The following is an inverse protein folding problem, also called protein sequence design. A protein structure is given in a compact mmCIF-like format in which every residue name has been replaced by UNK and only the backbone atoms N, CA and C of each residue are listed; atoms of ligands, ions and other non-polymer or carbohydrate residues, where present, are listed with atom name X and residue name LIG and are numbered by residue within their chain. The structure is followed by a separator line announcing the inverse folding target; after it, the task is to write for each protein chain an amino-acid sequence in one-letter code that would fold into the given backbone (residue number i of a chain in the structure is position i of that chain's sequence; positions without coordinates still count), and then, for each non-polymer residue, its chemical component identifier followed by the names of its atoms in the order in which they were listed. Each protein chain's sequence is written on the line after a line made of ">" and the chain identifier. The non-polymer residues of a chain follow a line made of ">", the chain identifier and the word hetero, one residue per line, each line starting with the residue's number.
data_IF_079424441457
#
_entry.id   IF_079424441457
#
_cell.length_a   1.000
_cell.length_b   1.000
_cell.length_c   1.000
_cell.angle_alpha   90.00
_cell.angle_beta   90.00
_cell.angle_gamma   90.00
#
_symmetry.space_group_name_H-M   'P 1'
#
loop_
_entity.id
_entity.type
_entity.pdbx_description
1 polymer ?
#
# COMPACT_ATOMS: atom_id res chain seq x y z
N UNK A 1 -7.55 0.92 18.74
CA UNK A 1 -7.14 -0.88 18.24
C UNK A 1 -6.44 -0.32 17.25
N UNK A 2 -5.13 -0.72 16.97
CA UNK A 2 -4.44 -0.16 16.17
C UNK A 2 -4.42 -1.14 15.38
N UNK A 3 -5.24 -1.18 13.99
CA UNK A 3 -4.62 -2.26 13.03
C UNK A 3 -3.87 -1.10 11.93
N UNK A 4 -2.45 -1.17 11.49
CA UNK A 4 -1.87 -0.61 10.12
C UNK A 4 -2.58 -1.00 9.39
N UNK A 5 -2.91 -0.71 8.22
CA UNK A 5 -2.64 -0.96 6.68
C UNK A 5 -1.87 -0.70 5.98
N UNK A 6 -0.62 -1.02 6.17
CA UNK A 6 0.81 -0.19 5.20
C UNK A 6 0.67 -0.67 3.80
N UNK A 7 0.85 -0.15 2.91
CA UNK A 7 0.89 -0.39 1.39
C UNK A 7 1.99 -0.35 0.77
N UNK A 8 3.01 -1.48 0.69
CA UNK A 8 4.20 -1.30 -0.17
C UNK A 8 3.74 -1.73 -1.60
N UNK A 9 4.73 -1.01 -2.22
CA UNK A 9 5.42 -1.23 -3.71
C UNK A 9 6.39 -1.79 -4.58
N UNK A 10 6.56 -2.56 -5.03
CA UNK A 10 7.63 -3.18 -5.28
C UNK A 10 8.11 -3.69 -7.13
N UNK A 11 8.34 -2.92 -7.42
CA UNK A 11 9.29 -2.97 -9.19
C UNK A 11 9.70 -3.86 -9.54
N UNK A 12 9.05 -4.89 -10.56
CA UNK A 12 9.78 -5.92 -10.60
C UNK A 12 10.15 -6.08 -12.32
N UNK A 13 11.71 -6.37 -12.79
CA UNK A 13 12.02 -6.66 -14.42
C UNK A 13 11.99 -7.57 -15.02
N UNK A 14 12.57 -7.74 -16.05
CA UNK A 14 12.14 -8.95 -16.62
C UNK A 14 13.25 -10.38 -16.52
N UNK A 15 14.16 -9.95 -15.35
CA UNK A 15 14.90 -11.12 -14.52
C UNK A 15 14.35 -11.07 -13.51
N UNK A 16 12.94 -11.03 -12.85
CA UNK A 16 12.48 -10.76 -11.85
C UNK A 16 12.94 -10.17 -10.67
N UNK A 17 14.27 -9.11 -10.85
CA UNK A 17 14.45 -8.52 -9.85
C UNK A 17 14.03 -7.49 -9.24
N UNK A 18 13.79 -7.36 -8.03
CA UNK A 18 13.30 -6.02 -7.45
C UNK A 18 14.10 -4.78 -8.01
N UNK A 19 13.73 -3.58 -8.93
CA UNK A 19 14.34 -2.55 -9.11
C UNK A 19 13.77 -1.26 -8.81
N UNK A 20 14.55 0.13 -8.72
CA UNK A 20 14.25 0.94 -8.13
C UNK A 20 13.78 1.39 -6.53
N UNK A 21 13.20 2.17 -6.20
CA UNK A 21 12.68 2.60 -4.42
C UNK A 21 11.35 2.35 -4.59
N UNK A 22 11.24 1.91 -3.48
CA UNK A 22 9.61 1.10 -3.24
C UNK A 22 8.53 2.65 -2.77
N UNK A 23 7.51 2.82 -3.43
CA UNK A 23 6.82 3.21 -2.56
C UNK A 23 5.78 3.50 -1.76
N UNK A 24 5.83 3.81 -0.37
CA UNK A 24 4.61 3.34 0.57
C UNK A 24 3.71 4.04 0.94
N UNK A 25 2.58 3.54 1.18
CA UNK A 25 1.41 4.01 1.81
C UNK A 25 1.47 4.38 3.29
N UNK A 26 1.52 5.47 3.95
CA UNK A 26 1.50 5.22 5.45
C UNK A 26 0.45 4.73 5.75
N UNK A 27 -0.37 3.99 7.35
CA UNK A 27 -1.02 3.20 7.34
C UNK A 27 -2.10 3.71 8.04
N UNK A 28 -3.15 3.53 7.43
CA UNK A 28 -4.69 3.58 8.50
C UNK A 28 -4.83 3.34 10.02
N UNK A 29 -5.01 4.40 10.47
CA UNK A 29 -5.02 3.77 11.99
C UNK A 29 -6.26 3.65 12.87
N UNK A 30 -7.09 3.15 13.92
CA UNK A 30 -8.01 3.41 14.35
C UNK A 30 -8.39 4.49 14.71
N UNK A 31 -7.02 5.99 14.99
CA UNK A 31 -7.48 6.95 15.56
C UNK A 31 -7.71 7.37 13.98
N UNK A 32 -7.51 7.51 13.42
CA UNK A 32 -8.00 7.72 11.88
C UNK A 32 -9.47 7.68 11.34
N UNK A 33 -9.81 6.91 11.97
CA UNK A 33 -11.24 6.29 12.03
C UNK A 33 -12.40 6.79 13.06
N UNK A 34 -11.56 7.52 13.99
CA UNK A 34 -12.40 7.84 15.15
C UNK A 34 -13.07 6.67 16.03
N UNK A 35 -12.10 6.00 16.14
CA UNK A 35 -12.73 4.38 17.12
C UNK A 35 -14.16 3.92 16.19
N UNK A 36 -14.27 4.08 14.70
CA UNK A 36 -15.63 3.63 14.28
C UNK A 36 -15.17 2.45 12.96
N UNK A 37 -15.96 1.51 12.23
CA UNK A 37 -15.97 0.79 11.49
C UNK A 37 -15.58 1.91 10.34
N UNK A 38 -14.77 1.87 9.58
CA UNK A 38 -15.09 2.55 8.52
C UNK A 38 -13.69 2.45 7.65
N UNK A 39 -14.04 2.75 6.30
CA UNK A 39 -12.53 2.27 5.29
C UNK A 39 -12.64 3.82 4.96
N UNK A 40 -11.18 4.04 4.41
CA UNK A 40 -10.64 5.49 4.42
C UNK A 40 -9.96 5.37 3.37
N UNK A 41 -10.00 6.40 2.36
CA UNK A 41 -9.44 6.24 0.86
C UNK A 41 -7.28 6.54 1.61
N UNK A 42 -6.76 6.25 0.96
CA UNK A 42 -4.92 6.51 1.07
C UNK A 42 -4.75 6.08 -0.38
N UNK A 43 -3.84 7.41 -0.82
CA UNK A 43 -3.07 7.29 -2.11
C UNK A 43 -1.72 7.55 -1.80
N UNK A 44 -1.04 7.14 -2.83
CA UNK A 44 0.66 7.68 -3.09
C UNK A 44 0.88 7.68 -4.62
N UNK A 45 1.99 8.43 -4.92
CA UNK A 45 2.53 8.78 -6.19
C UNK A 45 4.10 8.51 -6.42
N UNK A 46 4.42 7.55 -7.38
CA UNK A 46 6.00 7.89 -7.24
C UNK A 46 6.41 7.55 -9.04
N UNK A 47 7.73 7.55 -9.21
CA UNK A 47 7.94 7.33 -10.30
C UNK A 47 8.36 5.83 -10.53
N UNK A 48 7.92 5.19 -12.07
CA UNK A 48 8.14 4.16 -11.95
C UNK A 48 9.67 3.90 -12.66
N UNK A 49 10.53 3.28 -12.00
CA UNK A 49 12.16 2.70 -12.51
C UNK A 49 11.95 2.36 -14.02
N UNK A 50 12.72 3.15 -14.55
CA UNK A 50 13.07 2.44 -16.22
C UNK A 50 13.32 0.74 -15.87
N UNK A 51 12.80 -0.36 -16.73
CA UNK A 51 12.61 -1.46 -17.22
C UNK A 51 11.72 -1.97 -16.65
N UNK A 52 11.00 -1.66 -15.38
CA UNK A 52 9.78 -2.03 -15.16
C UNK A 52 8.99 -3.21 -15.53
N UNK A 53 8.43 -4.61 -15.50
CA UNK A 53 7.50 -5.18 -16.44
C UNK A 53 6.13 -5.32 -15.18
N UNK A 54 6.50 -5.29 -13.85
CA UNK A 54 5.46 -5.45 -13.34
C UNK A 54 5.60 -5.20 -12.01
N UNK A 55 4.20 -4.64 -11.22
CA UNK A 55 4.30 -4.15 -10.17
C UNK A 55 3.89 -4.80 -8.70
N UNK A 56 4.50 -4.98 -7.87
CA UNK A 56 3.55 -6.04 -6.89
C UNK A 56 3.12 -4.73 -5.71
N UNK A 57 1.89 -4.83 -5.43
CA UNK A 57 1.15 -4.16 -4.39
C UNK A 57 1.06 -4.78 -3.21
N UNK A 58 1.64 -4.45 -2.30
CA UNK A 58 1.80 -5.54 -0.74
C UNK A 58 0.65 -4.68 0.36
N UNK A 59 -0.48 -5.10 0.71
CA UNK A 59 -1.35 -4.73 1.40
C UNK A 59 -1.05 -5.22 3.43
N UNK A 60 -0.28 -4.90 3.82
CA UNK A 60 0.22 -5.47 5.15
C UNK A 60 -1.06 -5.02 6.62
N UNK A 61 -1.64 -6.07 6.96
CA UNK A 61 -2.39 -5.49 8.12
C UNK A 61 -1.78 -6.19 9.17
N UNK A 62 -1.16 -5.41 10.26
CA UNK A 62 -0.78 -4.97 11.53
C UNK A 62 -1.30 -4.71 12.26
N UNK A 63 -1.74 -5.73 13.28
CA UNK A 63 -1.57 -5.54 14.54
C UNK A 63 -0.83 -5.30 15.61
N UNK A 64 -0.52 -4.21 16.15
CA UNK A 64 0.41 -3.80 17.16
C UNK A 64 0.08 -3.73 18.71
N UNK A 65 -1.52 -4.01 18.76
CA UNK A 65 -1.68 -4.31 20.31
C UNK A 65 -3.11 -4.96 20.17
N UNK A 66 -4.15 -5.53 20.99
CA UNK A 66 -5.74 -6.46 21.85
C UNK A 66 -5.43 -7.33 21.26
N UNK A 67 -7.07 -7.83 20.97
CA UNK A 67 -7.09 -9.15 20.48
C UNK A 67 -7.82 -9.74 19.19
N UNK A 68 -8.21 -8.39 18.70
CA UNK A 68 -8.65 -8.83 17.07
C UNK A 68 -7.68 -7.83 16.50
N UNK A 69 -8.31 -8.28 14.82
CA UNK A 69 -7.27 -7.61 14.04
C UNK A 69 -8.36 -7.27 12.96
N UNK A 70 -8.80 -6.21 12.51
CA UNK A 70 -10.10 -5.69 11.62
C UNK A 70 -9.15 -5.51 10.24
N UNK A 71 -8.55 -5.79 9.93
CA UNK A 71 -7.73 -5.41 8.46
C UNK A 71 -8.57 -5.62 7.54
N UNK A 72 -9.52 -4.26 6.96
CA UNK A 72 -10.19 -4.42 5.77
C UNK A 72 -9.56 -3.15 4.75
N UNK A 73 -9.21 -3.97 3.52
CA UNK A 73 -9.04 -2.81 2.72
C UNK A 73 -10.19 -3.09 1.12
N UNK A 74 -10.43 -2.44 0.55
CA UNK A 74 -11.59 -2.29 -0.81
C UNK A 74 -10.75 -1.70 -1.97
N UNK A 75 -11.05 -1.81 -3.34
CA UNK A 75 -10.69 -1.00 -4.03
C UNK A 75 -9.35 -1.01 -4.39
N UNK A 76 -8.42 -1.13 -4.02
CA UNK A 76 -7.13 -1.67 -4.21
C UNK A 76 -6.54 -1.36 -5.83
N UNK A 77 -6.01 0.19 -6.60
CA UNK A 77 -6.09 -0.29 -8.11
C UNK A 77 -4.93 0.85 -7.75
N UNK A 78 -4.10 1.24 -9.35
CA UNK A 78 -3.07 1.94 -9.97
C UNK A 78 -3.70 2.78 -11.23
N UNK A 79 -3.11 3.83 -11.41
CA UNK A 79 -2.81 4.35 -12.98
C UNK A 79 -1.16 4.63 -13.25
N UNK A 80 -1.07 4.34 -14.25
CA UNK A 80 -0.01 4.56 -15.37
C UNK A 80 0.16 6.07 -15.70
N UNK A 81 1.13 6.91 -15.21
CA UNK A 81 0.63 7.97 -16.06
C UNK A 81 2.29 7.66 -17.27
N UNK A 82 2.47 8.33 -18.58
CA UNK A 82 3.01 8.63 -18.97
C UNK A 82 3.24 9.91 -19.21
N UNK A 83 4.20 10.97 -19.36
CA UNK A 83 4.71 12.23 -19.68
C UNK A 83 5.36 11.90 -21.26
N UNK A 84 4.17 12.95 -22.01
CA UNK A 84 4.64 13.05 -23.28
C UNK A 84 5.39 14.10 -23.70
#
# INVERSE_FOLDING_TARGET
>A
MVTNGDGETCFIDQANQTIGSTSSIEPVLDADRGSLTALLFRQTTGLIPVGTRSVTVLANFIRYTGTYSNGYADNIGGCLYQWR
#
